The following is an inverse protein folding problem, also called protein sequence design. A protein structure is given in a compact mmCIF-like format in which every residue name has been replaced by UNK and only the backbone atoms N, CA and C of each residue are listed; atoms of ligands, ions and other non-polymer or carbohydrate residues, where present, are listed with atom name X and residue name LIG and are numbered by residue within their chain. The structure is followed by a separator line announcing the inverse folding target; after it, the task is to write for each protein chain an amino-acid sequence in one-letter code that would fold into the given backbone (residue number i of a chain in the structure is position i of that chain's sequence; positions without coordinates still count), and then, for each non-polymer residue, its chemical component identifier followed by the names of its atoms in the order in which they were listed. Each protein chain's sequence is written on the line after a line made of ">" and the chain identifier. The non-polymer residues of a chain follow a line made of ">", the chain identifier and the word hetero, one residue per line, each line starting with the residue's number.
data_IF_977560966174
#
_entry.id   IF_977560966174
#
_cell.length_a   1.000
_cell.length_b   1.000
_cell.length_c   1.000
_cell.angle_alpha   90.00
_cell.angle_beta   90.00
_cell.angle_gamma   90.00
#
_symmetry.space_group_name_H-M   'P 1'
#
loop_
_entity.id
_entity.type
_entity.pdbx_description
1 polymer ?
#
# COMPACT_ATOMS: atom_id res chain seq x y z
N UNK A 1 -1.72 -21.94 -14.26
CA UNK A 1 -1.41 -20.29 -13.84
C UNK A 1 -1.69 -20.05 -12.36
N UNK A 2 -2.37 -20.84 -11.64
CA UNK A 2 -2.63 -20.76 -9.84
C UNK A 2 -1.65 -21.32 -9.58
N UNK A 3 -0.69 -22.00 -10.05
CA UNK A 3 0.10 -23.36 -9.15
C UNK A 3 1.49 -22.26 -8.51
N UNK A 4 1.71 -20.83 -9.13
CA UNK A 4 2.72 -20.27 -8.36
C UNK A 4 2.28 -19.71 -7.25
N UNK A 5 0.97 -19.85 -6.99
CA UNK A 5 1.22 -19.05 -5.38
C UNK A 5 0.84 -20.11 -4.13
N UNK A 6 0.22 -20.87 -4.35
CA UNK A 6 0.20 -22.25 -3.40
C UNK A 6 2.01 -22.50 -3.16
N UNK A 7 3.27 -22.46 -4.48
CA UNK A 7 3.95 -23.01 -4.23
C UNK A 7 5.06 -22.03 -3.27
N UNK A 8 4.71 -20.87 -2.89
CA UNK A 8 5.03 -19.84 -2.10
C UNK A 8 4.83 -20.49 -0.49
N UNK A 9 3.30 -20.78 -0.39
CA UNK A 9 2.94 -21.20 0.75
C UNK A 9 3.34 -22.45 1.45
N UNK A 10 3.51 -23.43 0.25
CA UNK A 10 3.88 -24.65 1.09
C UNK A 10 5.21 -25.31 1.87
N UNK A 11 6.51 -24.67 1.71
CA UNK A 11 7.76 -24.89 2.17
C UNK A 11 7.59 -24.43 3.68
N UNK A 12 7.17 -24.45 4.78
CA UNK A 12 7.20 -24.98 5.87
C UNK A 12 5.28 -24.43 6.35
N UNK A 13 5.43 -25.93 7.17
CA UNK A 13 3.92 -25.74 7.68
C UNK A 13 3.47 -24.75 8.93
N UNK A 14 3.38 -23.76 8.17
CA UNK A 14 2.89 -22.46 8.95
C UNK A 14 2.23 -21.61 7.92
N UNK A 15 0.82 -21.60 7.74
CA UNK A 15 0.30 -20.97 7.35
C UNK A 15 0.57 -19.51 7.51
N UNK A 16 0.16 -18.58 6.46
CA UNK A 16 1.10 -17.14 6.17
C UNK A 16 0.03 -16.40 7.04
N UNK A 17 0.88 -15.74 8.00
CA UNK A 17 0.22 -14.90 8.75
C UNK A 17 0.66 -13.16 8.81
N UNK A 18 -0.76 -12.41 7.82
CA UNK A 18 -0.56 -11.25 7.62
C UNK A 18 -0.18 -10.01 8.34
N UNK A 19 -0.63 -10.56 9.57
CA UNK A 19 -1.02 -9.51 11.33
C UNK A 19 -0.25 -8.59 11.06
N UNK A 20 1.63 -9.44 11.15
CA UNK A 20 2.28 -8.65 11.43
C UNK A 20 2.59 -7.29 10.53
N UNK A 21 2.68 -7.77 9.44
CA UNK A 21 3.17 -6.94 8.36
C UNK A 21 1.62 -5.76 8.34
N UNK A 22 0.87 -5.74 8.43
CA UNK A 22 -0.17 -4.86 8.39
C UNK A 22 -0.05 -3.35 10.21
N UNK A 23 0.66 -4.49 11.10
CA UNK A 23 0.87 -3.29 12.37
C UNK A 23 2.03 -2.97 11.95
N UNK A 24 3.43 -3.45 11.06
CA UNK A 24 4.41 -2.56 10.64
C UNK A 24 3.97 -1.75 9.58
N UNK A 25 2.69 -1.64 8.92
CA UNK A 25 2.37 -0.56 8.10
C UNK A 25 1.65 0.70 8.88
N UNK A 26 1.04 0.22 9.95
CA UNK A 26 0.46 1.31 10.79
C UNK A 26 2.22 1.80 11.75
N UNK A 27 2.76 0.95 11.84
CA UNK A 27 4.29 1.72 12.66
C UNK A 27 4.87 2.50 11.65
N UNK A 28 4.55 2.49 10.65
CA UNK A 28 5.76 3.64 9.51
C UNK A 28 4.48 4.26 9.40
N UNK A 29 3.19 4.13 9.16
CA UNK A 29 2.33 5.07 8.71
C UNK A 29 2.42 6.92 10.21
N UNK A 30 2.89 5.57 11.30
CA UNK A 30 3.26 6.89 12.27
C UNK A 30 4.27 7.99 12.35
N UNK A 31 5.04 7.32 11.14
CA UNK A 31 6.45 8.52 10.98
C UNK A 31 5.95 8.96 10.16
N UNK A 32 4.52 9.21 9.48
CA UNK A 32 4.34 10.62 8.13
C UNK A 32 4.83 11.93 8.90
N UNK A 33 5.20 12.80 7.76
CA UNK A 33 5.29 14.00 8.27
C UNK A 33 4.21 14.64 8.00
N UNK A 34 4.19 15.49 8.96
CA UNK A 34 2.96 16.56 9.03
C UNK A 34 3.40 18.01 7.48
N UNK A 35 2.71 17.81 6.47
CA UNK A 35 3.19 18.63 5.37
C UNK A 35 1.92 19.93 5.22
N UNK A 36 3.09 21.24 5.62
CA UNK A 36 1.95 22.20 5.42
C UNK A 36 1.30 22.22 3.62
N UNK A 37 -0.31 22.83 3.98
CA UNK A 37 -0.54 22.79 2.65
C UNK A 37 -1.41 23.95 2.61
N UNK A 38 -1.76 24.60 1.42
CA UNK A 38 -2.55 26.15 1.21
C UNK A 38 -3.78 26.13 1.71
N UNK A 39 -4.12 24.86 1.39
CA UNK A 39 -5.26 24.53 2.04
C UNK A 39 -5.31 24.77 3.52
N UNK A 40 -5.19 24.55 4.31
CA UNK A 40 -4.73 24.53 5.70
C UNK A 40 -5.19 23.16 5.90
N UNK A 41 -5.27 22.12 4.97
CA UNK A 41 -5.73 20.67 5.78
C UNK A 41 -4.47 19.53 5.88
N UNK A 42 -4.99 18.82 6.79
CA UNK A 42 -3.41 18.27 7.33
C UNK A 42 -3.83 17.12 6.74
N UNK A 43 -2.74 16.90 6.02
CA UNK A 43 -2.46 15.24 4.99
C UNK A 43 -2.55 13.99 6.05
N UNK A 44 -3.69 13.09 5.16
CA UNK A 44 -3.35 11.49 5.79
C UNK A 44 -2.17 10.97 5.97
N UNK A 45 -2.00 10.72 7.04
CA UNK A 45 -0.95 9.64 7.76
C UNK A 45 -1.35 8.72 6.72
N UNK A 46 -0.10 7.77 6.48
CA UNK A 46 -0.19 6.77 5.16
C UNK A 46 1.02 6.33 5.76
N UNK A 47 1.18 4.59 5.66
CA UNK A 47 2.12 3.66 5.92
C UNK A 47 2.25 2.69 4.60
N UNK A 48 2.95 2.44 4.01
CA UNK A 48 3.12 1.14 3.15
C UNK A 48 4.46 0.61 3.27
N UNK A 49 4.07 -0.96 3.50
CA UNK A 49 5.44 -1.85 2.81
C UNK A 49 5.21 -3.05 1.98
N UNK A 50 6.25 -3.41 1.26
CA UNK A 50 6.26 -4.37 0.55
C UNK A 50 7.49 -5.12 0.74
N UNK A 51 6.91 -6.40 1.51
CA UNK A 51 6.66 -7.91 1.49
C UNK A 51 7.57 -8.58 0.37
N UNK A 52 8.67 -9.04 0.05
CA UNK A 52 9.40 -9.46 -1.29
C UNK A 52 8.91 -11.38 -0.91
N UNK A 53 8.70 -12.30 -1.52
CA UNK A 53 8.93 -13.56 -1.74
C UNK A 53 10.28 -14.12 -0.59
N UNK A 54 11.38 -13.73 -0.92
CA UNK A 54 12.43 -14.33 0.22
C UNK A 54 11.92 -13.13 1.65
N UNK A 55 11.00 -13.54 1.95
CA UNK A 55 10.90 -12.38 3.01
C UNK A 55 11.63 -11.09 3.22
N UNK A 56 12.03 -10.53 2.59
CA UNK A 56 12.44 -9.01 2.96
C UNK A 56 11.42 -8.47 2.56
N UNK A 57 11.68 -7.01 3.26
CA UNK A 57 10.89 -5.51 3.75
C UNK A 57 11.25 -4.85 3.23
N UNK A 58 10.38 -4.12 2.55
CA UNK A 58 10.78 -2.23 2.33
C UNK A 58 9.59 -1.92 2.66
N UNK A 59 9.91 -0.23 3.01
CA UNK A 59 8.57 0.75 3.57
C UNK A 59 8.82 2.12 3.37
N UNK A 60 8.12 2.26 3.84
CA UNK A 60 7.76 3.82 3.36
C UNK A 60 6.98 4.44 3.82
N UNK A 61 6.97 5.89 4.48
CA UNK A 61 5.74 6.82 4.28
C UNK A 61 5.77 7.79 3.98
N UNK A 62 4.58 8.57 4.23
CA UNK A 62 3.97 9.69 3.44
C UNK A 62 5.04 11.10 4.07
N UNK A 63 5.41 11.86 2.78
CA UNK A 63 6.42 12.41 3.47
C UNK A 63 7.79 11.92 3.46
N UNK A 64 8.58 11.36 3.91
CA UNK A 64 9.48 10.33 4.11
C UNK A 64 10.92 11.36 3.20
N UNK A 65 10.69 11.34 1.97
CA UNK A 65 11.79 11.66 0.93
C UNK A 65 11.62 13.39 0.81
N UNK A 66 10.06 13.54 0.45
CA UNK A 66 9.93 14.83 0.03
C UNK A 66 8.62 15.12 0.41
N UNK A 67 8.13 16.60 0.74
CA UNK A 67 6.74 16.74 1.00
C UNK A 67 5.80 16.94 -0.60
N UNK A 68 4.73 15.99 -0.29
CA UNK A 68 3.74 15.68 -1.34
C UNK A 68 3.67 14.22 -1.65
N UNK A 69 5.12 13.67 -1.48
CA UNK A 69 5.34 12.13 -1.83
C UNK A 69 4.19 11.08 -0.84
N UNK A 70 3.51 10.62 -1.73
CA UNK A 70 2.52 9.42 -0.86
C UNK A 70 3.83 7.88 -0.80
N UNK A 71 3.06 7.84 0.29
CA UNK A 71 3.96 6.06 1.17
C UNK A 71 4.46 5.53 -0.71
N UNK A 72 3.32 4.86 -1.00
CA UNK A 72 2.89 3.54 -2.15
C UNK A 72 4.08 4.35 -3.37
N UNK A 73 4.28 5.54 -3.58
CA UNK A 73 4.92 6.48 -4.34
C UNK A 73 6.07 6.67 -4.37
N UNK A 74 6.79 6.60 -2.58
CA UNK A 74 8.05 6.69 -2.23
C UNK A 74 8.80 4.87 -2.36
N UNK A 75 7.45 3.98 -2.08
CA UNK A 75 8.24 2.69 -1.71
C UNK A 75 8.43 2.43 -3.49
N UNK A 76 7.53 2.65 -4.35
CA UNK A 76 7.28 1.05 -5.66
C UNK A 76 8.10 2.34 -6.74
N UNK A 77 8.04 3.80 -6.72
CA UNK A 77 8.99 4.95 -7.76
C UNK A 77 10.30 4.89 -7.57
N UNK A 78 10.82 5.72 -6.07
CA UNK A 78 12.06 5.85 -5.08
C UNK A 78 13.10 5.21 -5.00
N UNK A 79 12.54 4.12 -3.96
CA UNK A 79 13.17 2.81 -3.52
C UNK A 79 12.87 2.00 -4.37
N UNK A 80 12.02 1.26 -5.28
CA UNK A 80 11.76 0.36 -6.07
C UNK A 80 11.99 0.23 -7.40
N UNK A 81 12.02 1.21 -7.83
CA UNK A 81 11.66 2.02 -9.56
C UNK A 81 12.59 1.06 -10.59
N UNK A 82 13.59 0.03 -10.08
CA UNK A 82 14.27 -0.55 -10.71
C UNK A 82 14.06 -2.28 -10.34
N UNK A 83 12.98 -2.71 -9.20
CA UNK A 83 13.22 -4.07 -8.97
C UNK A 83 11.83 -4.04 -9.46
N UNK A 84 11.77 -6.14 -9.64
CA UNK A 84 10.73 -6.70 -10.32
C UNK A 84 9.79 -6.67 -8.82
N UNK A 85 8.46 -6.07 -9.14
CA UNK A 85 7.53 -6.18 -8.45
C UNK A 85 6.48 -7.42 -8.26
N UNK A 86 6.49 -8.55 -9.20
CA UNK A 86 5.34 -9.27 -9.28
C UNK A 86 5.02 -10.38 -8.54
N UNK A 87 5.81 -10.77 -7.38
CA UNK A 87 5.55 -11.82 -6.58
C UNK A 87 5.57 -11.17 -4.81
N UNK A 88 5.25 -9.63 -5.31
CA UNK A 88 5.39 -9.40 -4.09
C UNK A 88 4.03 -8.92 -3.17
N UNK A 89 3.70 -8.76 -2.10
CA UNK A 89 2.26 -8.36 -1.38
C UNK A 89 3.02 -6.94 -0.63
N UNK A 90 1.90 -6.29 -1.01
CA UNK A 90 1.84 -4.41 -0.90
C UNK A 90 0.96 -4.59 0.24
N UNK A 91 1.27 -3.91 1.67
CA UNK A 91 0.31 -3.51 2.65
C UNK A 91 0.25 -2.00 2.53
N UNK A 92 -0.82 -1.16 2.79
CA UNK A 92 -0.76 -0.02 3.18
C UNK A 92 -2.02 0.48 3.89
N UNK A 93 -1.78 1.21 4.32
CA UNK A 93 -2.97 2.16 5.26
C UNK A 93 -4.23 2.67 5.14
N UNK A 94 -3.84 2.80 3.75
CA UNK A 94 -4.92 4.05 3.40
C UNK A 94 -5.31 3.22 1.55
N UNK A 95 -6.72 3.75 1.65
CA UNK A 95 -6.48 3.34 -0.14
C UNK A 95 -5.94 3.81 -1.32
N UNK A 96 -5.22 2.80 -2.14
CA UNK A 96 -4.34 3.39 -3.12
C UNK A 96 -5.19 4.83 -3.88
N UNK A 97 -4.60 6.10 -3.69
CA UNK A 97 -5.49 7.03 -4.33
C UNK A 97 -5.43 6.47 -6.13
N UNK A 98 -6.53 7.55 -6.15
CA UNK A 98 -7.06 7.32 -8.03
C UNK A 98 -6.38 8.60 -8.75
N UNK A 99 -6.48 9.61 -8.28
CA UNK A 99 -5.95 10.65 -9.53
C UNK A 99 -5.21 11.34 -8.27
N UNK A 100 -3.94 11.96 -8.89
CA UNK A 100 -2.89 12.78 -8.58
C UNK A 100 -3.17 14.17 -10.09
N UNK A 101 -2.46 15.22 -9.26
CA UNK A 101 -2.61 16.66 -10.21
C UNK A 101 -0.98 16.02 -11.93
N UNK A 102 -1.12 15.82 -12.60
CA UNK A 102 -0.24 15.87 -13.53
C UNK A 102 0.97 16.64 -13.72
N UNK A 103 2.01 15.91 -14.11
CA UNK A 103 2.18 14.78 -14.55
C UNK A 103 2.16 13.57 -13.40
N UNK A 104 1.72 13.50 -12.20
CA UNK A 104 2.01 12.29 -11.21
C UNK A 104 1.20 11.39 -11.38
N UNK A 105 1.15 10.35 -11.74
CA UNK A 105 0.67 9.60 -11.83
C UNK A 105 -0.04 8.43 -10.13
N UNK A 106 -1.34 7.87 -10.41
CA UNK A 106 -2.19 7.84 -9.36
C UNK A 106 -1.11 6.53 -8.73
N UNK A 107 -1.57 6.39 -7.10
CA UNK A 107 -1.18 4.90 -6.44
C UNK A 107 -1.55 4.06 -7.22
N UNK A 108 -3.09 4.01 -7.24
CA UNK A 108 -3.65 2.68 -7.91
C UNK A 108 -3.20 1.87 -8.76
N UNK A 109 -2.80 2.74 -10.14
CA UNK A 109 -2.15 2.87 -11.26
C UNK A 109 -0.63 2.21 -10.95
N UNK A 110 0.20 3.06 -10.22
CA UNK A 110 1.44 2.27 -10.14
C UNK A 110 1.42 0.96 -9.30
N UNK A 111 0.85 0.73 -8.30
CA UNK A 111 0.47 -0.55 -7.76
C UNK A 111 0.22 -1.79 -9.05
N UNK A 112 -0.76 -1.46 -10.02
CA UNK A 112 -0.91 -2.16 -10.98
C UNK A 112 -0.08 -2.92 -12.01
N UNK A 113 0.89 -1.28 -12.28
CA UNK A 113 1.89 -1.54 -13.53
C UNK A 113 3.15 -2.37 -12.71
N UNK A 114 3.11 -2.20 -11.49
CA UNK A 114 4.34 -3.32 -10.69
C UNK A 114 3.91 -4.53 -10.80
N UNK A 115 2.92 -5.25 -11.42
CA UNK A 115 1.99 -6.13 -11.66
C UNK A 115 2.16 -6.63 -10.28
N UNK A 116 2.25 -5.82 -9.27
CA UNK A 116 1.71 -6.48 -7.52
C UNK A 116 0.58 -7.56 -7.81
N UNK A 117 0.04 -8.53 -6.99
CA UNK A 117 -1.22 -9.58 -7.42
C UNK A 117 -2.00 -9.42 -6.06
N UNK A 118 -0.99 -9.21 -5.03
CA UNK A 118 -1.94 -9.03 -3.55
C UNK A 118 -2.07 -7.63 -2.81
N UNK A 119 -2.84 -6.98 -2.46
CA UNK A 119 -2.68 -5.32 -1.87
C UNK A 119 -3.57 -6.04 -0.44
N UNK A 120 -3.04 -5.56 1.08
CA UNK A 120 -3.79 -5.30 2.13
C UNK A 120 -3.91 -4.13 1.75
N UNK A 121 -4.87 -3.21 2.32
CA UNK A 121 -5.58 -2.19 2.78
C UNK A 121 -6.05 -1.93 4.16
N UNK A 122 -5.44 -1.25 4.62
CA UNK A 122 -6.08 -0.56 6.01
C UNK A 122 -7.37 -0.12 6.09
N UNK A 123 -8.02 1.12 5.77
CA UNK A 123 -9.10 1.67 5.49
C UNK A 123 -9.26 2.19 4.19
N UNK A 124 -10.39 2.41 3.54
CA UNK A 124 -11.12 2.90 2.48
C UNK A 124 -11.05 4.40 2.85
N UNK A 125 -10.88 5.09 1.36
CA UNK A 125 -10.20 6.15 1.73
C UNK A 125 -11.61 7.15 1.77
N UNK A 126 -11.99 7.98 3.03
CA UNK A 126 -12.99 8.97 3.72
C UNK A 126 -13.44 9.77 2.75
N UNK A 127 -12.61 10.19 2.04
CA UNK A 127 -13.12 11.01 0.59
C UNK A 127 -13.47 10.88 -0.26
N UNK A 128 -15.31 10.87 -0.37
CA UNK A 128 -16.29 10.55 -0.81
C UNK A 128 -16.05 10.68 -2.86
N UNK A 129 -14.77 11.58 -3.41
CA UNK A 129 -14.09 11.58 -4.61
C UNK A 129 -13.04 10.72 -4.87
N UNK A 130 -12.91 9.90 -3.66
CA UNK A 130 -11.80 8.65 -4.09
C UNK A 130 -12.24 7.23 -3.47
N UNK A 131 -13.44 7.36 -2.60
CA UNK A 131 -13.97 5.84 -1.73
C UNK A 131 -14.28 5.19 -2.83
N UNK A 132 -13.44 3.65 -2.43
CA UNK A 132 -13.56 2.62 -3.08
C UNK A 132 -13.11 2.18 -4.62
N UNK A 133 -13.08 3.80 -4.94
CA UNK A 133 -12.20 3.83 -6.54
C UNK A 133 -11.08 3.03 -6.86
N UNK A 134 -10.30 3.16 -6.06
CA UNK A 134 -8.89 3.07 -6.15
C UNK A 134 -8.92 1.01 -5.67
N UNK A 135 -9.29 0.92 -4.83
CA UNK A 135 -9.93 -0.47 -4.51
C UNK A 135 -10.48 -1.41 -6.07
N UNK A 136 -11.27 -0.11 -6.46
CA UNK A 136 -11.88 -1.15 -7.59
C UNK A 136 -10.84 -0.82 -8.97
N UNK A 137 -10.68 0.50 -9.05
CA UNK A 137 -9.19 0.14 -10.28
C UNK A 137 -8.33 -1.17 -10.14
N UNK A 138 -8.03 -1.42 -8.55
CA UNK A 138 -7.08 -2.72 -8.51
C UNK A 138 -7.39 -3.99 -9.11
N UNK A 139 -8.66 -4.07 -8.41
CA UNK A 139 -9.76 -5.57 -8.56
C UNK A 139 -9.90 -5.22 -10.21
N UNK A 140 -10.20 -4.47 -10.64
CA UNK A 140 -10.65 -4.58 -12.16
C UNK A 140 -8.99 -5.01 -12.94
N UNK A 141 -8.13 -4.60 -12.37
CA UNK A 141 -7.06 -5.36 -12.72
C UNK A 141 -6.41 -6.33 -11.90
N UNK A 142 -6.78 -7.06 -11.84
CA UNK A 142 -6.75 -8.50 -11.19
C UNK A 142 -5.62 -8.98 -10.27
N UNK A 143 -5.34 -7.31 -9.16
CA UNK A 143 -5.26 -7.60 -7.88
C UNK A 143 -6.22 -7.81 -7.00
N UNK A 144 -5.64 -9.14 -6.18
CA UNK A 144 -6.41 -9.62 -4.90
C UNK A 144 -6.37 -8.65 -4.07
N UNK A 145 -7.58 -8.01 -3.53
CA UNK A 145 -7.47 -7.12 -2.29
C UNK A 145 -7.74 -7.46 -0.81
N UNK A 146 -7.48 -7.33 -0.25
CA UNK A 146 -8.08 -7.46 1.33
C UNK A 146 -7.58 -6.81 2.31
N UNK A 147 -8.71 -6.78 3.03
CA UNK A 147 -8.47 -5.29 4.44
C UNK A 147 -7.88 -6.05 5.56
N UNK A 148 -7.39 -4.68 6.09
CA UNK A 148 -7.09 -5.34 7.59
C UNK A 148 -7.73 -5.85 8.39
N UNK A 149 -7.29 -6.36 9.70
CA UNK A 149 -8.19 -6.86 10.29
C UNK A 149 -8.86 -5.61 10.92
N UNK A 150 -9.92 -5.45 11.16
CA UNK A 150 -11.02 -4.25 11.89
C UNK A 150 -10.56 -3.56 13.00
N UNK A 151 -9.63 -4.21 14.01
CA UNK A 151 -9.11 -3.62 15.19
C UNK A 151 -8.07 -2.85 14.78
N UNK A 152 -7.28 -3.25 14.00
CA UNK A 152 -6.34 -2.50 13.13
C UNK A 152 -6.75 -1.24 12.44
N UNK A 153 -8.23 -1.26 11.26
CA UNK A 153 -8.67 -0.46 10.81
C UNK A 153 -9.04 1.04 11.94
N UNK A 154 -9.24 0.62 12.89
CA UNK A 154 -10.09 1.51 14.24
C UNK A 154 -8.73 2.27 14.51
N UNK A 155 -7.71 1.59 14.71
CA UNK A 155 -6.20 2.39 15.03
C UNK A 155 -5.44 3.48 13.78
N UNK A 156 -6.02 3.40 12.50
CA UNK A 156 -6.16 3.89 11.44
C UNK A 156 -7.02 4.89 11.34
N UNK A 157 -8.00 4.98 12.18
CA UNK A 157 -9.47 5.64 11.89
C UNK A 157 -9.19 6.86 12.73
N UNK A 158 -8.27 6.51 13.89
CA UNK A 158 -8.44 7.27 14.92
C UNK A 158 -6.78 8.09 14.77
#
# INVERSE_FOLDING_TARGET
>A
MEENIEVIMENKGDLFNPRPYMELAIEEMNKSRNEPRPDGKVPPKVGAILLFPDGKIERAHRGELRDGYHAEFTLLERKLGNKKLDNCILFTTLEPCVERTPPKIACCKRTSKARIKIVYVGITDPDYTVYGKGIKHLEDNYVKIIMFDRDLQKIIED
#
